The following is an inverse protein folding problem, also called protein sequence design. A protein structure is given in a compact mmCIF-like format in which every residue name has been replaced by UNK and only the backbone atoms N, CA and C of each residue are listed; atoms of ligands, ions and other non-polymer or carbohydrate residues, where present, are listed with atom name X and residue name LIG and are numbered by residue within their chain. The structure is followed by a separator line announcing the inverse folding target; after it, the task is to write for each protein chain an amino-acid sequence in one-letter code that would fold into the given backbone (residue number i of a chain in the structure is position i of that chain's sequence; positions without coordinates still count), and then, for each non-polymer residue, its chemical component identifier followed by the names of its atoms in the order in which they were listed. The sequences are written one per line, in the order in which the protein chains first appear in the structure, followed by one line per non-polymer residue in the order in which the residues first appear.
data_IF_705270575595
#
_entry.id   IF_705270575595
#
_cell.length_a   1.000
_cell.length_b   1.000
_cell.length_c   1.000
_cell.angle_alpha   90.00
_cell.angle_beta   90.00
_cell.angle_gamma   90.00
#
_symmetry.space_group_name_H-M   'P 1'
#
loop_
_entity.id
_entity.type
_entity.pdbx_description
1 polymer ?
#
# COMPACT_ATOMS: atom_id res chain seq x y z
N UNK A 1 -8.91 -24.19 1.48
CA UNK A 1 -7.75 -22.92 1.38
C UNK A 1 -8.49 -21.65 0.43
N UNK A 2 -8.35 -20.83 1.43
CA UNK A 2 -9.04 -20.31 0.75
C UNK A 2 -7.83 -19.17 -0.02
N UNK A 3 -8.09 -17.93 -1.12
CA UNK A 3 -7.02 -17.74 -1.39
C UNK A 3 -7.22 -16.12 -1.50
N UNK A 4 -6.61 -15.30 -1.49
CA UNK A 4 -6.93 -13.85 -1.70
C UNK A 4 -5.94 -13.38 -2.70
N UNK A 5 -6.86 -12.85 -3.86
CA UNK A 5 -6.30 -11.88 -4.79
C UNK A 5 -6.37 -10.60 -4.39
N UNK A 6 -4.99 -9.80 -4.15
CA UNK A 6 -4.85 -8.31 -4.11
C UNK A 6 -4.56 -7.39 -5.35
N UNK A 7 -5.02 -6.18 -5.98
CA UNK A 7 -4.58 -5.64 -6.75
C UNK A 7 -3.59 -4.28 -6.56
N UNK A 8 -3.35 -3.70 -7.39
CA UNK A 8 -2.83 -2.58 -7.01
C UNK A 8 -3.23 -1.67 -7.86
N UNK A 9 -4.25 -0.49 -7.42
CA UNK A 9 -5.32 -0.08 -8.37
C UNK A 9 -5.53 1.99 -7.71
N UNK A 10 -6.12 2.68 -8.67
CA UNK A 10 -5.90 3.94 -8.53
C UNK A 10 -4.94 4.61 -9.03
N UNK A 11 -4.19 3.57 -9.84
CA UNK A 11 -2.46 4.67 -10.54
C UNK A 11 -2.79 5.23 -11.27
N UNK A 12 -4.05 6.07 -11.52
CA UNK A 12 -3.69 7.08 -12.47
C UNK A 12 -3.11 7.72 -12.98
N UNK A 13 -1.95 8.09 -14.04
CA UNK A 13 -1.10 8.65 -14.12
C UNK A 13 -0.75 9.28 -15.42
N UNK A 14 -0.49 9.69 -16.29
CA UNK A 14 0.44 10.09 -17.51
C UNK A 14 0.75 8.64 -18.26
N UNK A 15 1.40 7.59 -17.47
CA UNK A 15 1.62 6.52 -17.84
C UNK A 15 0.62 5.45 -17.44
N UNK A 16 -0.30 5.13 -17.15
CA UNK A 16 -1.07 4.17 -16.74
C UNK A 16 -2.60 4.99 -16.50
N UNK A 17 -3.57 3.97 -16.94
CA UNK A 17 -5.64 4.36 -16.98
C UNK A 17 -5.18 3.68 -15.75
N UNK A 18 -6.98 3.95 -15.29
CA UNK A 18 -7.58 3.49 -13.96
C UNK A 18 -8.69 2.50 -14.89
N UNK A 19 -8.95 2.68 -16.09
CA UNK A 19 -10.36 2.31 -16.71
C UNK A 19 -10.37 1.02 -16.36
N UNK A 20 -9.86 -0.11 -16.16
CA UNK A 20 -10.09 -1.33 -15.78
C UNK A 20 -10.73 -1.54 -14.14
N UNK A 21 -9.98 -0.48 -13.38
CA UNK A 21 -10.05 -0.81 -11.85
C UNK A 21 -11.14 -0.86 -11.24
N UNK A 22 -12.85 -0.19 -11.87
CA UNK A 22 -14.28 -1.32 -11.65
C UNK A 22 -14.28 -2.38 -12.07
N UNK A 23 -13.84 -3.11 -13.45
CA UNK A 23 -13.70 -4.76 -13.22
C UNK A 23 -12.55 -5.24 -12.32
N UNK A 24 -11.77 -5.10 -12.01
CA UNK A 24 -10.84 -5.54 -11.28
C UNK A 24 -11.20 -5.62 -9.54
N UNK A 25 -12.29 -4.82 -9.15
CA UNK A 25 -12.58 -5.39 -8.33
C UNK A 25 -14.28 -5.39 -8.23
N UNK A 26 -14.40 -6.39 -9.58
CA UNK A 26 -15.32 -6.79 -9.27
C UNK A 26 -14.64 -8.81 -9.33
N UNK A 27 -13.32 -8.81 -8.96
CA UNK A 27 -12.87 -10.06 -9.24
C UNK A 27 -11.69 -10.43 -7.89
N UNK A 28 -11.66 -9.04 -7.35
CA UNK A 28 -10.19 -9.14 -6.03
C UNK A 28 -10.83 -9.02 -5.04
N UNK A 29 -10.00 -9.46 -3.77
CA UNK A 29 -10.38 -9.46 -2.53
C UNK A 29 -9.65 -8.23 -1.43
N UNK A 30 -9.04 -7.92 -2.14
CA UNK A 30 -8.24 -6.88 -1.22
C UNK A 30 -7.91 -5.52 -2.64
N UNK A 31 -7.76 -4.39 -2.62
CA UNK A 31 -7.13 -3.21 -3.02
C UNK A 31 -6.15 -2.24 -2.52
N UNK A 32 -5.20 -2.70 -3.33
CA UNK A 32 -3.77 -1.53 -2.13
C UNK A 32 -4.15 0.16 -3.21
N UNK A 33 -4.59 0.69 -2.84
CA UNK A 33 -4.53 1.88 -3.22
C UNK A 33 -3.82 3.11 -3.15
N UNK A 34 -3.47 3.74 -4.31
CA UNK A 34 -2.09 4.37 -5.11
C UNK A 34 -2.68 5.92 -3.89
N UNK A 35 -1.93 6.59 -3.10
CA UNK A 35 -2.09 7.34 -2.02
C UNK A 35 -1.16 8.43 -2.89
N UNK A 36 -1.43 9.33 -4.00
CA UNK A 36 -0.96 10.31 -4.94
C UNK A 36 0.29 10.66 -4.71
N UNK A 37 1.29 9.82 -4.38
CA UNK A 37 2.67 10.40 -4.14
C UNK A 37 3.30 9.64 -5.70
N UNK A 38 3.11 8.36 -5.99
CA UNK A 38 3.62 7.63 -6.81
C UNK A 38 2.54 7.99 -8.36
N UNK A 39 1.30 7.73 -8.15
CA UNK A 39 -0.10 7.80 -8.58
C UNK A 39 -1.03 8.44 -8.22
N UNK A 40 -2.13 8.07 -9.25
CA UNK A 40 -3.79 8.38 -8.46
C UNK A 40 -3.77 10.42 -7.68
N UNK A 41 -5.19 10.25 -7.54
CA UNK A 41 -5.10 11.57 -6.78
C UNK A 41 -6.69 11.63 -6.02
N UNK A 42 -7.12 12.52 -5.22
CA UNK A 42 -8.25 12.18 -4.37
C UNK A 42 -9.48 11.97 -5.07
N UNK A 43 -9.96 12.04 -6.29
CA UNK A 43 -11.01 11.46 -7.17
C UNK A 43 -10.51 10.08 -7.09
N UNK A 44 -9.41 10.10 -8.03
CA UNK A 44 -9.10 8.13 -8.23
C UNK A 44 -9.51 7.36 -6.70
N UNK A 45 -9.17 8.13 -5.51
CA UNK A 45 -8.71 7.06 -4.12
C UNK A 45 -10.70 7.08 -3.82
N UNK A 46 -11.46 8.40 -3.85
CA UNK A 46 -12.56 8.26 -4.04
C UNK A 46 -13.05 7.02 -4.18
N UNK A 47 -13.36 7.26 -5.56
CA UNK A 47 -13.89 6.40 -6.73
C UNK A 47 -13.23 4.76 -6.02
N UNK A 48 -11.76 4.37 -6.00
CA UNK A 48 -11.85 3.17 -5.88
C UNK A 48 -12.60 2.53 -3.98
N UNK A 49 -12.60 3.41 -2.90
CA UNK A 49 -12.88 2.76 -1.96
C UNK A 49 -14.62 2.95 -2.00
N UNK A 50 -15.45 3.81 -2.82
CA UNK A 50 -16.66 3.62 -3.17
C UNK A 50 -16.82 2.48 -3.93
N UNK A 51 -16.26 2.08 -4.72
CA UNK A 51 -16.48 0.46 -5.45
C UNK A 51 -16.01 -0.77 -4.57
N UNK A 52 -14.99 -0.84 -3.29
CA UNK A 52 -14.63 -1.35 -2.72
C UNK A 52 -15.59 -1.52 -1.68
N UNK A 53 -16.19 -0.50 -1.02
CA UNK A 53 -17.32 -0.84 -0.95
C UNK A 53 -18.92 -1.22 -0.94
N UNK A 54 -19.06 -0.86 -1.87
CA UNK A 54 -20.10 -2.00 -2.49
C UNK A 54 -19.80 -3.15 -2.70
N UNK A 55 -18.80 -3.81 -3.18
CA UNK A 55 -18.40 -5.07 -3.89
C UNK A 55 -17.73 -5.87 -2.57
N UNK A 56 -17.47 -5.50 -1.12
CA UNK A 56 -17.16 -6.00 -0.44
C UNK A 56 -15.39 -6.22 -0.37
N UNK A 57 -14.87 -5.45 -0.81
CA UNK A 57 -13.26 -5.88 -1.06
C UNK A 57 -12.54 -4.70 -0.25
N UNK A 58 -11.50 -5.30 0.76
CA UNK A 58 -10.79 -4.60 1.57
C UNK A 58 -9.78 -3.61 0.87
N UNK A 59 -10.19 -2.78 1.87
CA UNK A 59 -8.74 -1.73 1.40
C UNK A 59 -7.90 -1.03 1.93
N UNK A 60 -6.93 -1.45 1.00
CA UNK A 60 -5.27 -0.87 1.95
C UNK A 60 -4.61 0.53 1.29
N UNK A 61 -3.30 0.50 2.41
CA UNK A 61 -2.88 1.69 1.70
C UNK A 61 -1.39 1.23 0.69
N UNK A 62 -1.27 1.81 -0.52
CA UNK A 62 -0.45 1.59 -0.90
C UNK A 62 0.86 2.59 -1.42
N UNK A 63 1.76 3.12 -0.01
CA UNK A 63 2.65 3.79 -0.71
C UNK A 63 3.81 3.62 -0.89
N UNK A 64 4.42 4.67 -1.71
CA UNK A 64 5.73 5.12 -2.34
C UNK A 64 6.68 6.35 -2.36
N UNK A 65 7.80 6.22 -2.60
CA UNK A 65 8.19 7.58 -2.56
C UNK A 65 7.52 8.84 -2.89
N UNK A 66 8.13 10.10 -2.91
CA UNK A 66 6.69 11.11 -3.81
C UNK A 66 8.19 10.69 -5.14
N UNK A 67 7.53 10.73 -6.11
CA UNK A 67 8.41 10.79 -7.76
C UNK A 67 7.09 9.87 -8.46
N UNK A 68 6.14 10.67 -8.68
CA UNK A 68 5.28 10.82 -10.05
C UNK A 68 6.04 10.62 -11.18
N UNK A 69 6.78 10.97 -11.24
CA UNK A 69 7.59 11.48 -12.72
C UNK A 69 8.07 10.37 -13.38
N UNK A 70 8.48 9.20 -12.27
CA UNK A 70 9.23 7.81 -12.65
C UNK A 70 7.78 6.55 -12.02
N UNK A 71 6.80 6.98 -11.43
CA UNK A 71 5.94 5.87 -10.82
C UNK A 71 6.38 5.59 -9.91
N UNK A 72 6.99 6.19 -8.93
CA UNK A 72 7.67 5.49 -7.76
C UNK A 72 8.55 4.66 -7.98
N UNK A 73 9.52 4.57 -9.19
CA UNK A 73 9.85 3.36 -9.25
C UNK A 73 11.61 3.45 -9.06
N UNK A 74 11.75 5.22 -9.16
CA UNK A 74 13.64 5.62 -8.87
C UNK A 74 13.79 5.28 -7.48
N UNK A 75 14.99 4.60 -6.93
CA UNK A 75 15.49 4.48 -6.03
C UNK A 75 15.69 5.51 -5.33
N UNK A 76 15.12 6.12 -4.34
CA UNK A 76 15.56 7.46 -3.02
C UNK A 76 16.36 7.32 -2.08
N UNK A 77 17.14 7.46 -1.38
CA UNK A 77 17.83 7.57 0.19
C UNK A 77 17.37 8.41 1.07
N UNK A 78 16.18 7.71 1.88
CA UNK A 78 15.21 9.30 2.87
C UNK A 78 15.97 9.00 3.94
N UNK A 79 16.09 9.25 5.26
CA UNK A 79 16.25 9.06 6.39
C UNK A 79 15.17 8.40 7.25
N UNK A 80 15.13 8.09 8.07
CA UNK A 80 14.21 6.94 9.31
C UNK A 80 12.88 7.82 9.26
N UNK A 81 13.33 9.38 9.42
CA UNK A 81 12.01 10.18 9.59
C UNK A 81 11.33 10.53 8.67
N UNK A 82 12.32 10.86 7.24
CA UNK A 82 11.32 10.83 6.26
C UNK A 82 10.76 9.65 5.75
N UNK A 83 11.15 8.49 5.92
CA UNK A 83 10.36 7.22 5.25
C UNK A 83 9.28 7.26 7.10
N UNK A 84 9.29 7.77 7.84
CA UNK A 84 8.30 7.55 8.56
C UNK A 84 7.14 8.28 8.47
N UNK A 85 7.42 9.69 8.33
CA UNK A 85 6.74 10.91 7.39
C UNK A 85 5.35 10.38 6.35
N UNK A 86 6.66 10.00 5.32
CA UNK A 86 6.06 9.24 4.07
C UNK A 86 5.24 8.35 4.05
N UNK A 87 5.30 7.61 5.01
CA UNK A 87 4.05 6.31 5.41
C UNK A 87 2.91 6.57 5.60
N UNK A 88 3.40 7.42 7.03
CA UNK A 88 1.77 8.00 7.82
C UNK A 88 0.93 9.08 6.43
N UNK A 89 1.98 10.15 6.28
CA UNK A 89 1.09 10.95 5.11
C UNK A 89 0.21 10.81 4.22
N UNK A 90 0.77 9.06 3.90
CA UNK A 90 -0.18 8.63 2.76
C UNK A 90 -1.20 7.83 3.35
N UNK A 91 -0.80 6.82 4.42
CA UNK A 91 -1.86 6.46 5.02
C UNK A 91 -2.53 7.33 5.40
N UNK A 92 -3.23 8.42 5.92
CA UNK A 92 -3.71 8.88 6.69
C UNK A 92 -4.63 10.00 5.68
N UNK A 93 -4.16 10.34 4.06
CA UNK A 93 -4.83 10.67 3.25
C UNK A 93 -5.93 9.58 2.52
N UNK A 94 -5.56 8.17 2.62
CA UNK A 94 -6.32 7.24 2.35
C UNK A 94 -7.36 6.88 3.59
N UNK A 95 -7.04 6.68 4.49
CA UNK A 95 -7.86 6.80 5.99
C UNK A 95 -9.00 7.63 5.92
N UNK A 96 -9.05 8.69 5.55
CA UNK A 96 -9.75 10.43 5.94
C UNK A 96 -10.79 10.03 5.04
N UNK A 97 -10.61 9.44 3.67
CA UNK A 97 -10.91 9.47 2.62
C UNK A 97 -12.09 7.72 2.72
N UNK A 98 -11.91 6.89 3.26
CA UNK A 98 -12.42 5.59 3.67
C UNK A 98 -13.27 5.90 4.85
N UNK A 99 -12.99 6.75 5.74
CA UNK A 99 -13.90 6.91 6.83
C UNK A 99 -15.16 8.23 6.44
N UNK A 100 -14.63 9.03 5.04
CA UNK A 100 -16.11 9.53 4.59
C UNK A 100 -16.90 8.44 3.87
N UNK A 101 -16.59 7.00 3.44
CA UNK A 101 -17.18 6.26 2.88
C UNK A 101 -17.90 5.51 4.62
N UNK A 102 -17.61 5.50 5.54
CA UNK A 102 -18.17 4.85 6.44
C UNK A 102 -16.89 3.35 6.20
N UNK A 103 -15.74 3.68 5.75
CA UNK A 103 -14.75 2.20 5.80
C UNK A 103 -13.44 2.75 6.40
N UNK A 104 -12.79 1.25 6.49
CA UNK A 104 -11.07 1.79 7.30
C UNK A 104 -10.21 0.85 6.18
N UNK A 105 -9.23 2.03 6.35
CA UNK A 105 -7.77 0.91 5.36
C UNK A 105 -7.91 0.00 6.85
N UNK A 106 -7.38 -1.49 5.97
CA UNK A 106 -7.05 -3.03 7.09
C UNK A 106 -5.66 -3.42 6.78
N UNK A 107 -5.23 -2.86 5.24
CA UNK A 107 -3.48 -3.20 5.26
C UNK A 107 -2.92 -2.47 4.74
N UNK A 108 -1.20 -2.62 4.42
CA UNK A 108 -0.58 -1.42 3.67
C UNK A 108 0.09 -2.08 3.21
N UNK A 109 0.71 -2.10 1.95
CA UNK A 109 1.90 -2.69 1.19
C UNK A 109 2.50 -1.41 0.27
N UNK A 110 3.79 -1.77 0.74
CA UNK A 110 4.76 0.14 -0.43
C UNK A 110 4.49 -0.98 -1.77
N UNK A 111 4.34 0.49 -2.20
CA UNK A 111 4.58 0.29 -4.06
C UNK A 111 6.08 0.57 -4.50
N UNK A 112 6.53 -0.22 -5.73
CA UNK A 112 7.62 0.34 -6.49
C UNK A 112 8.78 0.06 -5.93
N UNK A 113 9.83 1.33 -6.18
CA UNK A 113 11.27 1.41 -5.39
C UNK A 113 11.24 1.04 -4.06
N UNK A 114 10.20 1.42 -2.79
CA UNK A 114 10.12 1.61 -1.53
C UNK A 114 10.30 -0.07 -1.64
N UNK A 115 9.19 -0.71 -1.87
CA UNK A 115 9.01 -2.42 -1.87
C UNK A 115 10.36 -2.95 -1.70
N UNK A 116 10.81 -2.53 -3.17
CA UNK A 116 11.27 -3.37 -3.93
C UNK A 116 13.01 -2.89 -3.14
N UNK A 117 13.48 -2.14 -2.61
CA UNK A 117 14.62 -2.15 -1.46
C UNK A 117 14.30 -2.30 -0.50
N UNK A 118 13.20 -2.31 0.44
CA UNK A 118 12.62 -3.15 1.61
C UNK A 118 12.80 -4.53 1.67
N UNK A 119 12.43 -5.49 0.40
CA UNK A 119 12.63 -6.75 -0.20
C UNK A 119 14.27 -6.98 0.17
N UNK A 120 15.26 -6.21 -0.20
CA UNK A 120 16.52 -6.67 -0.53
C UNK A 120 17.42 -5.96 1.22
N UNK A 121 16.63 -5.37 1.77
CA UNK A 121 17.40 -4.26 2.63
C UNK A 121 16.95 -4.69 3.99
N UNK A 122 17.27 -4.85 5.16
CA UNK A 122 16.71 -5.47 6.33
C UNK A 122 16.69 -3.94 7.38
N UNK A 123 17.54 -3.18 6.82
CA UNK A 123 17.95 -1.94 7.71
C UNK A 123 16.10 -1.26 7.57
N UNK A 124 16.06 -0.65 5.91
CA UNK A 124 14.82 0.03 5.67
C UNK A 124 13.54 -0.77 5.40
N UNK A 125 13.47 -2.04 5.66
CA UNK A 125 12.32 -2.66 5.78
C UNK A 125 12.27 -3.18 7.51
N UNK A 126 13.22 -2.59 8.87
CA UNK A 126 12.95 -2.50 10.10
C UNK A 126 12.57 -0.82 10.11
N UNK A 127 12.81 -0.17 9.73
CA UNK A 127 12.55 1.23 9.83
C UNK A 127 10.87 1.05 9.24
N UNK A 128 10.08 0.63 7.85
CA UNK A 128 9.02 0.62 7.40
C UNK A 128 8.23 -0.29 8.13
N UNK A 129 8.85 -1.51 8.91
CA UNK A 129 7.85 -2.08 9.90
C UNK A 129 7.12 -1.74 10.89
N UNK A 130 8.58 -0.78 11.67
CA UNK A 130 8.64 -0.36 12.94
C UNK A 130 7.53 1.14 12.91
N UNK A 131 7.64 1.82 11.81
CA UNK A 131 7.03 2.66 11.57
C UNK A 131 5.38 2.62 11.40
N UNK A 132 5.15 1.44 10.83
CA UNK A 132 3.78 0.90 10.93
C UNK A 132 3.26 0.51 12.35
N UNK A 133 3.79 -0.04 13.13
CA UNK A 133 3.47 -0.33 14.03
C UNK A 133 3.03 0.92 14.88
N UNK A 134 3.92 1.85 15.13
CA UNK A 134 3.83 3.02 15.55
C UNK A 134 2.80 3.72 15.47
N UNK A 135 2.42 3.68 14.33
CA UNK A 135 0.87 4.57 13.80
C UNK A 135 -0.02 3.95 13.49
N UNK A 136 -0.08 2.55 13.08
CA UNK A 136 -1.22 1.85 13.66
C UNK A 136 -0.79 -0.10 13.92
N UNK A 137 -0.74 -0.61 14.41
CA UNK A 137 -0.23 -1.87 15.14
C UNK A 137 -1.52 -2.80 14.51
N UNK A 138 -2.26 -2.55 14.31
CA UNK A 138 -3.72 -3.53 14.08
C UNK A 138 -3.61 -4.15 12.37
N UNK A 139 -2.99 -2.35 11.70
CA UNK A 139 -2.82 -2.99 10.17
C UNK A 139 -2.12 -4.39 9.47
N UNK A 140 -3.05 -4.81 8.89
CA UNK A 140 -1.82 -6.09 7.91
C UNK A 140 -1.22 -5.71 7.36
N UNK A 141 -0.09 -6.27 6.94
CA UNK A 141 1.33 -5.96 6.18
C UNK A 141 1.37 -6.71 5.22
N UNK A 142 1.40 -6.27 3.83
CA UNK A 142 1.49 -7.06 2.97
C UNK A 142 3.19 -7.19 2.60
N UNK A 143 4.03 -8.30 2.30
CA UNK A 143 5.15 -8.92 1.96
C UNK A 143 4.97 -9.56 1.10
N UNK A 144 6.08 -9.10 0.31
CA UNK A 144 6.43 -10.72 -0.35
C UNK A 144 7.16 -11.76 0.29
N UNK A 145 6.98 -12.81 -0.08
CA UNK A 145 7.34 -14.29 0.86
C UNK A 145 8.95 -14.15 0.38
N UNK A 146 9.56 -14.34 1.70
CA UNK A 146 10.89 -14.56 1.88
C UNK A 146 11.65 -13.35 1.67
N UNK A 147 11.47 -12.09 1.84
CA UNK A 147 12.04 -10.75 1.74
C UNK A 147 12.91 -10.38 2.85
N UNK A 148 12.88 -9.68 3.03
CA UNK A 148 13.37 -8.91 4.41
C UNK A 148 12.47 -7.90 4.74
N UNK A 149 11.37 -7.79 4.83
CA UNK A 149 9.92 -7.04 4.67
C UNK A 149 9.45 -8.25 5.72
N UNK A 150 9.09 -9.44 5.12
CA UNK A 150 8.79 -10.72 6.06
C UNK A 150 9.11 -10.78 7.34
N UNK A 151 10.59 -10.71 6.96
CA UNK A 151 11.82 -10.97 8.22
C UNK A 151 11.87 -9.65 9.51
N UNK A 152 11.50 -8.47 8.94
CA UNK A 152 11.51 -7.47 9.79
C UNK A 152 10.17 -7.55 10.42
N UNK A 153 8.98 -7.65 10.28
CA UNK A 153 7.67 -7.73 10.37
C UNK A 153 7.57 -8.69 10.83
N UNK A 154 8.12 -9.72 11.10
CA UNK A 154 8.05 -10.61 12.45
C UNK A 154 8.71 -10.75 13.28
N UNK A 155 9.92 -9.89 13.16
CA UNK A 155 10.58 -9.45 14.72
C UNK A 155 9.59 -8.57 15.58
N UNK A 156 8.60 -7.99 14.67
CA UNK A 156 7.89 -6.43 15.63
C UNK A 156 5.90 -7.62 15.97
N UNK A 157 6.15 -8.65 15.79
CA UNK A 157 5.34 -9.32 15.92
C UNK A 157 3.56 -8.75 15.27
N UNK A 158 3.89 -8.07 13.87
CA UNK A 158 2.93 -7.72 12.98
C UNK A 158 1.72 -8.71 12.58
N UNK A 159 0.70 -8.38 12.58
CA UNK A 159 -0.15 -9.14 11.82
C UNK A 159 0.27 -9.13 9.57
N UNK A 160 1.09 -9.99 9.29
CA UNK A 160 1.16 -10.14 7.99
C UNK A 160 0.50 -10.83 6.81
N UNK A 161 0.32 -10.51 6.13
CA UNK A 161 0.01 -11.77 4.76
C UNK A 161 0.78 -11.75 3.51
N UNK A 162 1.46 -13.09 3.24
CA UNK A 162 2.36 -13.10 2.64
C UNK A 162 2.23 -13.62 1.12
N UNK A 163 2.50 -12.75 0.47
CA UNK A 163 1.97 -12.86 -1.23
C UNK A 163 3.46 -13.36 -1.73
N UNK A 164 2.59 -13.89 -3.44
CA UNK A 164 3.53 -14.51 -4.39
C UNK A 164 3.00 -13.06 -5.99
N UNK A 165 3.90 -13.05 -6.46
CA UNK A 165 3.08 -12.49 -7.84
C UNK A 165 2.82 -13.64 -8.72
N UNK A 166 2.14 -13.32 -9.53
CA UNK A 166 1.56 -14.74 -10.68
C UNK A 166 2.08 -14.54 -11.76
#
# INVERSE_FOLDING_TARGET
MEININCDLGEKSKHHSDENDPKLLEIVNSANVACGYHAGDEDSMNQVVKICKKNGVSIGAHPSFNDPENFGRKRLNLSSDEINKLLIDQYEILQNIAEKHGEIVTHIKPHGALNNMACEDIELATIIAKSICNFNKDLIYLVPTGSKMEEAAKKFDMRIACEIFA
#
